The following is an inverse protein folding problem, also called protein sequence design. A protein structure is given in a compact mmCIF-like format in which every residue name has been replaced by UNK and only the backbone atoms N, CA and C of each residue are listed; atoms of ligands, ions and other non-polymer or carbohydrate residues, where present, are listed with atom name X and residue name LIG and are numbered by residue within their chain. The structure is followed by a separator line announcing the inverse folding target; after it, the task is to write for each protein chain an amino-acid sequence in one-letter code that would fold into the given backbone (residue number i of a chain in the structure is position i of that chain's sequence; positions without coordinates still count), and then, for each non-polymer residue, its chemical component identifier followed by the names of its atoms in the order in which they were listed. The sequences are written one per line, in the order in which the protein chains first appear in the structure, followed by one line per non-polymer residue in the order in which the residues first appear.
data_IF_926443217315
#
_entry.id   IF_926443217315
#
_cell.length_a   1.000
_cell.length_b   1.000
_cell.length_c   1.000
_cell.angle_alpha   90.00
_cell.angle_beta   90.00
_cell.angle_gamma   90.00
#
_symmetry.space_group_name_H-M   'P 1'
#
loop_
_entity.id
_entity.type
_entity.pdbx_description
1 polymer ?
#
# COMPACT_ATOMS: atom_id res chain seq x y z
N UNK A 1 -15.48 -16.28 26.88
CA UNK A 1 -15.65 -14.27 26.15
C UNK A 1 -16.29 -14.11 27.18
N UNK A 2 -15.32 -13.06 27.26
CA UNK A 2 -15.75 -11.89 28.49
C UNK A 2 -16.56 -10.95 27.70
N UNK A 3 -17.60 -10.33 28.15
CA UNK A 3 -19.10 -9.69 27.93
C UNK A 3 -18.41 -8.50 27.28
N UNK A 4 -17.16 -7.72 27.81
CA UNK A 4 -16.26 -6.47 27.96
C UNK A 4 -15.18 -6.88 26.47
N UNK A 5 -15.37 -7.70 25.90
CA UNK A 5 -14.60 -8.01 24.73
C UNK A 5 -15.00 -7.76 23.78
N UNK A 6 -16.25 -6.68 23.40
CA UNK A 6 -17.30 -6.64 22.06
C UNK A 6 -16.67 -5.36 21.60
N UNK A 7 -15.37 -6.13 20.79
CA UNK A 7 -14.74 -4.81 19.81
C UNK A 7 -15.75 -3.98 18.74
N UNK A 8 -15.99 -2.70 19.03
CA UNK A 8 -16.57 -2.17 18.51
C UNK A 8 -16.91 -2.23 16.87
N UNK A 9 -17.66 -2.70 16.43
CA UNK A 9 -17.93 -2.48 14.81
C UNK A 9 -16.89 -1.91 14.00
N UNK A 10 -17.24 -1.20 13.90
CA UNK A 10 -15.97 0.25 13.73
C UNK A 10 -14.59 0.15 13.63
N UNK A 11 -14.01 -0.43 14.99
CA UNK A 11 -12.70 -0.26 15.26
C UNK A 11 -11.99 -1.85 14.45
N UNK A 12 -13.24 -2.45 14.13
CA UNK A 12 -12.91 -3.98 13.46
C UNK A 12 -12.69 -3.52 12.18
N UNK A 13 -13.86 -2.57 11.63
CA UNK A 13 -13.66 -2.51 9.90
C UNK A 13 -12.40 -1.58 10.07
N UNK A 14 -12.14 -0.23 10.80
CA UNK A 14 -10.60 0.52 10.64
C UNK A 14 -9.64 -0.48 10.27
N UNK A 15 -9.44 -1.30 11.49
CA UNK A 15 -8.45 -2.10 11.02
C UNK A 15 -8.27 -3.03 10.07
N UNK A 16 -8.99 -3.70 9.93
CA UNK A 16 -9.44 -4.86 8.29
C UNK A 16 -9.24 -3.54 7.51
N UNK A 17 -9.51 -2.77 6.98
CA UNK A 17 -9.52 -1.73 5.84
C UNK A 17 -7.93 -0.89 6.14
N UNK A 18 -6.87 -1.21 6.80
CA UNK A 18 -6.00 -0.33 7.55
C UNK A 18 -5.14 -1.61 6.55
N UNK A 19 -5.20 -2.29 7.16
CA UNK A 19 -4.75 -3.67 7.00
C UNK A 19 -4.23 -3.75 5.49
N UNK A 20 -5.64 -4.35 4.97
CA UNK A 20 -6.11 -4.34 3.15
C UNK A 20 -4.79 -3.23 2.24
N UNK A 21 -4.99 -2.31 3.13
CA UNK A 21 -4.43 -1.14 2.53
C UNK A 21 -2.94 -0.71 2.40
N UNK A 22 -2.25 -1.17 3.74
CA UNK A 22 -1.10 -1.71 3.62
C UNK A 22 -0.51 -2.66 3.06
N UNK A 23 -1.36 -4.27 2.68
CA UNK A 23 -0.95 -5.09 2.00
C UNK A 23 -0.99 -4.79 0.10
N UNK A 24 -2.19 -3.96 -0.40
CA UNK A 24 -2.13 -3.65 -1.78
C UNK A 24 -0.81 -2.41 -1.80
N UNK A 25 -0.59 -1.45 -0.88
CA UNK A 25 0.86 -0.93 -0.74
C UNK A 25 2.17 -1.11 -1.17
N UNK A 26 2.44 -2.49 -0.19
CA UNK A 26 2.99 -3.40 -0.57
C UNK A 26 3.74 -4.29 -2.04
N UNK A 27 1.95 -4.92 -2.53
CA UNK A 27 2.31 -5.52 -3.78
C UNK A 27 2.49 -4.26 -4.90
N UNK A 28 1.74 -3.28 -4.44
CA UNK A 28 2.23 -1.78 -5.51
C UNK A 28 3.82 -1.55 -5.80
N UNK A 29 4.57 -2.11 -4.51
CA UNK A 29 5.77 -1.34 -4.62
C UNK A 29 6.75 -2.46 -5.30
N UNK A 30 5.89 -4.11 -4.42
CA UNK A 30 6.67 -5.67 -5.88
C UNK A 30 6.57 -5.25 -7.30
N UNK A 31 5.24 -4.77 -7.75
CA UNK A 31 4.37 -4.11 -8.95
C UNK A 31 5.28 -3.46 -9.91
N UNK A 32 5.73 -2.03 -9.08
CA UNK A 32 6.65 -1.12 -9.89
C UNK A 32 8.04 -1.68 -9.53
N UNK A 33 8.06 -1.76 -8.68
CA UNK A 33 9.95 -2.61 -9.20
C UNK A 33 9.82 -3.60 -10.23
N UNK A 34 9.23 -4.82 -10.82
CA UNK A 34 9.07 -5.33 -11.99
C UNK A 34 9.15 -4.43 -13.18
N UNK A 35 8.24 -3.42 -12.87
CA UNK A 35 7.74 -2.27 -14.29
C UNK A 35 8.81 -1.47 -14.31
N UNK A 36 10.03 -1.48 -13.64
CA UNK A 36 10.63 -0.46 -13.69
C UNK A 36 12.06 -1.70 -14.54
N UNK A 37 12.18 -2.86 -13.83
CA UNK A 37 13.19 -3.68 -14.57
C UNK A 37 12.87 -4.06 -16.18
N UNK A 38 11.50 -4.37 -16.46
CA UNK A 38 10.74 -4.21 -17.67
C UNK A 38 11.27 -3.69 -18.81
N UNK A 39 10.76 -2.21 -17.84
CA UNK A 39 10.75 -0.80 -18.53
C UNK A 39 12.18 -0.47 -19.13
N UNK A 40 13.57 -0.56 -18.13
CA UNK A 40 14.88 -0.72 -18.66
C UNK A 40 15.30 -1.27 -20.13
N UNK A 41 14.57 -3.10 -20.03
CA UNK A 41 14.86 -3.76 -21.14
C UNK A 41 13.96 -3.61 -22.25
N UNK A 42 12.67 -2.48 -22.29
CA UNK A 42 11.98 -2.68 -23.42
C UNK A 42 12.53 -0.99 -23.47
N UNK A 43 13.02 0.09 -23.27
CA UNK A 43 13.74 0.97 -23.59
C UNK A 43 12.33 2.29 -23.07
N UNK A 44 11.44 1.79 -22.31
CA UNK A 44 9.55 1.97 -22.46
C UNK A 44 10.51 3.57 -21.29
N UNK A 45 10.96 4.67 -20.87
CA UNK A 45 11.56 5.53 -20.15
C UNK A 45 9.58 6.15 -19.29
N UNK A 46 8.46 5.72 -20.40
CA UNK A 46 7.35 6.30 -19.67
C UNK A 46 6.82 4.94 -18.50
N UNK A 47 6.95 3.72 -18.82
CA UNK A 47 6.51 2.93 -18.16
C UNK A 47 7.35 3.15 -16.26
N UNK A 48 8.68 3.61 -16.55
CA UNK A 48 9.80 3.49 -15.17
C UNK A 48 9.15 4.65 -14.66
N UNK A 49 8.89 5.91 -14.96
CA UNK A 49 8.47 7.23 -14.67
C UNK A 49 7.08 6.97 -13.53
N UNK A 50 6.26 6.09 -14.41
CA UNK A 50 4.90 5.76 -13.64
C UNK A 50 5.49 4.91 -12.71
N UNK A 51 5.92 3.97 -12.65
CA UNK A 51 6.38 2.89 -11.73
C UNK A 51 6.68 3.96 -10.29
N UNK A 52 7.84 4.60 -10.67
CA UNK A 52 8.14 5.30 -10.01
C UNK A 52 7.30 6.09 -8.98
N UNK A 53 6.08 6.96 -9.52
CA UNK A 53 5.35 7.19 -8.50
C UNK A 53 4.30 6.41 -8.07
N UNK A 54 4.03 5.80 -8.60
CA UNK A 54 3.36 4.31 -8.29
C UNK A 54 3.72 3.87 -6.79
N UNK A 55 5.42 3.46 -7.10
CA UNK A 55 6.07 3.43 -5.49
C UNK A 55 6.25 4.17 -4.36
N UNK A 56 6.15 5.78 -4.82
CA UNK A 56 6.18 6.71 -4.00
C UNK A 56 4.77 7.00 -3.41
N UNK A 57 3.33 7.04 -4.19
CA UNK A 57 2.57 7.33 -3.88
C UNK A 57 1.70 6.43 -2.36
N UNK A 58 2.31 4.56 -3.03
CA UNK A 58 1.92 4.21 -2.41
C UNK A 58 2.77 3.90 -0.51
N UNK A 59 4.20 4.26 -0.67
CA UNK A 59 4.97 4.59 0.33
C UNK A 59 4.37 5.26 1.21
N UNK A 60 3.74 6.80 0.89
CA UNK A 60 3.13 7.60 1.10
C UNK A 60 2.27 7.35 1.92
N UNK A 61 1.14 6.40 1.13
CA UNK A 61 -0.07 6.07 1.65
C UNK A 61 0.37 4.82 3.27
N UNK A 62 1.02 4.35 2.89
CA UNK A 62 1.82 3.20 4.26
C UNK A 62 2.36 3.71 5.14
N UNK A 63 2.84 5.19 4.90
CA UNK A 63 3.89 6.11 6.27
C UNK A 63 2.20 6.57 6.67
N UNK A 64 1.56 7.31 6.53
CA UNK A 64 0.78 7.34 6.70
C UNK A 64 -0.12 7.01 7.67
N UNK A 65 -1.05 5.79 6.96
CA UNK A 65 -1.48 4.64 8.03
C UNK A 65 -0.62 3.94 9.18
N UNK A 66 0.59 4.03 9.18
CA UNK A 66 1.48 3.97 9.97
C UNK A 66 1.73 4.85 11.24
N UNK A 67 1.97 5.75 10.77
CA UNK A 67 1.85 7.26 11.69
C UNK A 67 0.95 7.76 11.97
N UNK A 68 -0.26 6.76 12.11
CA UNK A 68 -1.84 7.73 12.20
C UNK A 68 -2.42 9.04 11.85
N UNK A 69 -1.70 9.13 10.89
CA UNK A 69 -2.78 10.43 10.21
C UNK A 69 -3.38 10.24 8.84
N UNK A 70 -4.05 8.53 8.78
CA UNK A 70 -5.03 8.27 8.22
C UNK A 70 -5.88 7.22 9.20
#
# INVERSE_FOLDING_TARGET
MNPNDVIPPEMLSRNAHNDMLLFTAFLSVVIGSILIYLGKMGKQLWMIVWSIGLIGMSLFMAGSVVFGYL
#
